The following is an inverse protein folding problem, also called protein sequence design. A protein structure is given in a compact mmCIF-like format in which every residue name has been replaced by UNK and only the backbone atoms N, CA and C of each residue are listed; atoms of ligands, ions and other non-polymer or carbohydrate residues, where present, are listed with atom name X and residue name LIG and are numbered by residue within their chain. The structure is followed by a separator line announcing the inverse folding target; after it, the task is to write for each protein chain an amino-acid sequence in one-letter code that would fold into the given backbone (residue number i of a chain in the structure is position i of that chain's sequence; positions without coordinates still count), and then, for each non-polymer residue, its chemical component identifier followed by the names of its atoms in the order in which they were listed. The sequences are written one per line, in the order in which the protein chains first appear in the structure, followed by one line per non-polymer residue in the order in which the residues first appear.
data_IF_878347779101
#
_entry.id   IF_878347779101
#
_cell.length_a   1.000
_cell.length_b   1.000
_cell.length_c   1.000
_cell.angle_alpha   90.00
_cell.angle_beta   90.00
_cell.angle_gamma   90.00
#
_symmetry.space_group_name_H-M   'P 1'
#
loop_
_entity.id
_entity.type
_entity.pdbx_description
1 polymer ?
#
# COMPACT_ATOMS: atom_id res chain seq x y z
N UNK A 1 -3.31 22.64 -9.05
CA UNK A 1 -2.57 21.80 -8.32
C UNK A 1 -3.06 21.26 -7.39
N UNK A 2 -4.78 21.02 -7.26
CA UNK A 2 -5.86 20.31 -6.46
C UNK A 2 -5.43 18.71 -6.02
N UNK A 3 -4.95 18.12 -7.75
CA UNK A 3 -5.41 16.70 -7.09
C UNK A 3 -3.77 15.86 -6.50
N UNK A 4 -3.01 16.36 -6.27
CA UNK A 4 -1.44 15.94 -5.34
C UNK A 4 -1.82 15.55 -4.34
N UNK A 5 -2.46 16.10 -3.41
CA UNK A 5 -2.58 16.14 -2.21
C UNK A 5 -3.65 14.86 -1.63
N UNK A 6 -4.69 14.74 -2.29
CA UNK A 6 -5.37 13.28 -2.20
C UNK A 6 -4.66 12.30 -2.77
N UNK A 7 -3.84 12.60 -4.29
CA UNK A 7 -2.87 11.42 -4.40
C UNK A 7 -1.98 10.72 -3.42
N UNK A 8 -1.32 11.93 -2.84
CA UNK A 8 -0.33 11.80 -1.96
C UNK A 8 -0.39 10.77 -0.50
N UNK A 9 -2.15 11.40 -0.12
CA UNK A 9 -2.87 10.55 1.21
C UNK A 9 -3.47 9.48 0.63
N UNK A 10 -4.36 9.00 -0.28
CA UNK A 10 -4.32 7.69 -0.98
C UNK A 10 -2.92 6.49 -0.59
N UNK A 11 -2.11 7.12 -1.48
CA UNK A 11 -0.82 5.99 -1.46
C UNK A 11 -0.70 5.92 -0.51
N UNK A 12 -0.31 6.80 0.61
CA UNK A 12 -0.16 6.93 2.49
C UNK A 12 -0.83 5.81 3.02
N UNK A 13 -2.02 6.22 2.54
CA UNK A 13 -3.08 4.72 3.47
C UNK A 13 -2.93 3.47 2.94
N UNK A 14 -2.86 3.56 1.51
CA UNK A 14 -2.28 2.71 0.87
C UNK A 14 -1.27 1.57 1.19
N UNK A 15 -0.06 2.17 1.43
CA UNK A 15 0.98 1.93 1.88
C UNK A 15 1.25 1.49 3.58
N UNK A 16 0.01 2.39 4.39
CA UNK A 16 -0.16 1.56 5.57
C UNK A 16 -0.66 0.21 5.61
N UNK A 17 -1.83 0.18 4.88
CA UNK A 17 -2.70 -0.76 4.49
C UNK A 17 -2.06 -1.92 4.09
N UNK A 18 -0.97 -2.06 3.12
CA UNK A 18 0.12 -3.03 2.41
C UNK A 18 1.07 -3.33 3.47
N UNK A 19 1.90 -2.64 4.17
CA UNK A 19 3.03 -3.19 5.43
C UNK A 19 2.34 -3.49 6.31
N UNK A 20 0.85 -2.82 6.51
CA UNK A 20 0.07 -3.27 7.96
C UNK A 20 0.74 -5.22 8.50
N UNK A 21 0.61 -5.96 7.33
CA UNK A 21 0.81 -7.18 7.52
C UNK A 21 1.89 -7.84 8.03
N UNK A 22 3.06 -7.00 7.18
CA UNK A 22 4.58 -7.36 7.61
C UNK A 22 4.69 -6.77 9.04
N UNK A 23 4.24 -5.39 9.63
CA UNK A 23 4.43 -5.18 10.59
C UNK A 23 3.84 -5.85 11.80
N UNK A 24 2.67 -6.62 11.75
CA UNK A 24 1.74 -7.19 12.72
C UNK A 24 2.50 -9.12 12.51
N UNK A 25 3.56 -9.35 11.34
CA UNK A 25 4.22 -10.76 11.14
C UNK A 25 5.50 -10.33 12.56
N UNK A 26 6.38 -8.99 12.02
CA UNK A 26 7.25 -8.52 12.64
C UNK A 26 7.21 -8.55 14.54
N UNK A 27 6.16 -7.78 15.22
CA UNK A 27 6.02 -7.29 16.06
C UNK A 27 4.54 -7.40 16.88
N UNK A 28 3.98 -8.49 16.14
CA UNK A 28 2.23 -9.04 17.17
C UNK A 28 2.38 -10.49 16.11
N UNK A 29 3.07 -11.16 16.50
CA UNK A 29 3.19 -12.85 16.00
C UNK A 29 1.62 -13.29 16.25
N UNK A 30 1.41 -13.18 17.43
CA UNK A 30 0.06 -13.64 18.16
C UNK A 30 -1.52 -13.06 17.37
N UNK A 31 -1.23 -11.67 16.71
CA UNK A 31 -2.36 -11.28 15.97
C UNK A 31 -2.11 -11.42 14.49
N UNK A 32 -0.97 -11.98 14.22
CA UNK A 32 -0.97 -12.45 12.60
C UNK A 32 -1.52 -13.75 12.44
N UNK A 33 -3.16 -13.25 12.06
CA UNK A 33 -4.06 -14.63 11.91
C UNK A 33 -5.55 -14.28 11.02
N UNK A 34 -5.82 -15.27 10.44
CA UNK A 34 -6.55 -14.90 9.42
C UNK A 34 -6.56 -13.86 8.30
N UNK A 35 -7.29 -13.17 8.35
CA UNK A 35 -7.34 -11.88 6.88
C UNK A 35 -5.80 -11.28 6.63
N UNK A 36 -5.07 -11.18 7.77
CA UNK A 36 -3.74 -10.54 7.86
C UNK A 36 -2.88 -11.32 7.56
N UNK A 37 -2.92 -12.84 7.82
CA UNK A 37 -1.94 -13.73 7.39
C UNK A 37 -2.12 -14.03 6.19
N UNK A 38 -3.83 -14.20 5.88
CA UNK A 38 -3.65 -14.47 4.39
C UNK A 38 -2.82 -13.33 3.41
N UNK A 39 -3.21 -11.97 3.90
CA UNK A 39 -2.75 -10.57 2.73
C UNK A 39 -1.47 -10.83 2.75
N UNK A 40 -0.51 -10.99 4.33
CA UNK A 40 0.74 -11.39 3.98
C UNK A 40 1.69 -12.50 3.68
N UNK A 41 0.82 -13.17 3.13
CA UNK A 41 1.43 -14.51 2.77
C UNK A 41 1.23 -14.52 0.97
N UNK A 42 0.12 -13.70 0.56
CA UNK A 42 -0.54 -13.74 -0.86
C UNK A 42 0.57 -12.48 -1.38
N UNK A 43 0.92 -11.36 -0.61
CA UNK A 43 1.98 -10.61 -0.87
C UNK A 43 3.59 -11.00 -1.32
N UNK A 44 4.13 -11.93 0.26
CA UNK A 44 4.94 -12.80 0.21
C UNK A 44 5.95 -11.91 0.26
N UNK A 45 6.18 -11.08 0.03
CA UNK A 45 7.64 -10.09 0.14
C UNK A 45 7.30 -8.69 0.46
N UNK A 46 7.71 -7.51 1.31
CA UNK A 46 7.32 -6.20 2.10
C UNK A 46 7.97 -5.67 0.39
N UNK A 47 8.85 -5.87 -0.01
CA UNK A 47 9.33 -5.59 -1.07
C UNK A 47 8.22 -5.44 -2.81
N UNK A 48 7.89 -6.57 -2.62
CA UNK A 48 6.62 -6.68 -3.48
C UNK A 48 5.36 -5.90 -3.32
N UNK A 49 5.65 -5.74 -1.75
CA UNK A 49 3.79 -4.98 -1.17
C UNK A 49 3.90 -3.48 -1.89
N UNK A 50 5.10 -2.64 -1.72
CA UNK A 50 5.44 -1.57 -1.76
C UNK A 50 5.25 -1.37 -3.28
N UNK A 51 5.56 -2.46 -4.15
CA UNK A 51 4.91 -1.76 -5.57
C UNK A 51 3.48 -1.51 -6.07
N UNK A 52 2.30 -1.81 -5.22
CA UNK A 52 1.25 -1.75 -5.35
C UNK A 52 1.11 0.33 -4.90
N UNK A 53 1.84 0.45 -4.10
CA UNK A 53 1.47 1.90 -3.52
C UNK A 53 2.36 2.95 -4.76
N UNK A 54 3.34 2.39 -5.11
CA UNK A 54 3.94 2.99 -5.86
C UNK A 54 3.57 3.29 -7.76
N UNK A 55 2.88 1.47 -8.15
CA UNK A 55 1.81 1.71 -9.60
C UNK A 55 1.43 2.94 -9.07
N UNK A 56 -0.08 2.68 -7.91
CA UNK A 56 -1.00 3.72 -7.48
C UNK A 56 -0.33 5.29 -7.71
N UNK A 57 0.79 5.70 -7.24
CA UNK A 57 1.06 6.73 -7.00
C UNK A 57 1.32 7.50 -8.74
N UNK A 58 2.33 6.16 -9.09
CA UNK A 58 2.26 6.79 -10.92
C UNK A 58 1.36 6.82 -11.73
N UNK A 59 0.17 5.84 -11.67
CA UNK A 59 -1.24 6.30 -12.30
C UNK A 59 -2.19 7.40 -11.88
N UNK A 60 -1.88 7.74 -10.87
CA UNK A 60 -2.61 8.99 -10.13
C UNK A 60 -1.40 10.11 -10.76
N UNK A 61 -0.15 10.38 -11.19
CA UNK A 61 0.52 11.45 -11.43
C UNK A 61 0.48 11.39 -12.89
N UNK A 62 -0.28 10.43 -14.21
CA UNK A 62 -0.16 10.20 -15.28
C UNK A 62 -1.79 11.04 -15.32
N UNK A 63 -2.85 10.39 -14.76
CA UNK A 63 -4.20 10.94 -14.38
C UNK A 63 -3.88 12.74 -14.50
N UNK A 64 -3.53 12.87 -13.41
CA UNK A 64 -2.92 14.47 -13.19
C UNK A 64 -2.11 15.00 -14.40
N UNK A 65 -1.64 14.63 -15.23
CA UNK A 65 -0.84 15.32 -15.87
C UNK A 65 -1.55 15.23 -17.88
N UNK A 66 -2.39 13.87 -17.41
CA UNK A 66 -3.49 13.86 -18.69
C UNK A 66 -4.63 14.78 -18.42
N UNK A 67 -4.69 15.40 -17.24
CA UNK A 67 -6.02 15.69 -16.92
C UNK A 67 -7.40 15.37 -16.93
N UNK A 68 -7.27 14.22 -16.65
CA UNK A 68 -8.77 13.52 -16.64
C UNK A 68 -9.22 13.41 -15.16
#
# INVERSE_FOLDING_TARGET
MDGIGPALFGTGILTFIVLYPFYIKKYKKHKYKGIVKRMGERTGSPARAIIYPIGFLIGCLIGIILNI
#
